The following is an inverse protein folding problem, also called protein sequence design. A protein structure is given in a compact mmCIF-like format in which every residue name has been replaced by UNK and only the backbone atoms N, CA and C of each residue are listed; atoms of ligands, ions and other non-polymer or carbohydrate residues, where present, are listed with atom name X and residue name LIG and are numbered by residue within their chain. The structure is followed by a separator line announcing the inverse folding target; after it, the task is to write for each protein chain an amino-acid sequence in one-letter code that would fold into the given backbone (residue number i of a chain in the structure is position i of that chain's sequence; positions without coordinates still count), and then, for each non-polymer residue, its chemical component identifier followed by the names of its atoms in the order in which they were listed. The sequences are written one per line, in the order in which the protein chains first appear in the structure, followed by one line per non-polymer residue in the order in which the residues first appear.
data_IF_798490246371
#
_entry.id   IF_798490246371
#
_cell.length_a   1.000
_cell.length_b   1.000
_cell.length_c   1.000
_cell.angle_alpha   90.00
_cell.angle_beta   90.00
_cell.angle_gamma   90.00
#
_symmetry.space_group_name_H-M   'P 1'
#
loop_
_entity.id
_entity.type
_entity.pdbx_description
1 polymer ?
#
# COMPACT_ATOMS: atom_id res chain seq x y z
N UNK A 1 44.07 39.11 -40.15
CA UNK A 1 43.09 39.49 -39.33
C UNK A 1 43.18 41.45 -39.86
N UNK A 2 42.17 41.68 -40.09
CA UNK A 2 41.79 42.99 -40.83
C UNK A 2 41.27 44.23 -39.93
N UNK A 3 41.94 45.14 -39.37
CA UNK A 3 42.03 46.46 -39.08
C UNK A 3 40.19 46.93 -38.88
N UNK A 4 39.60 46.94 -37.85
CA UNK A 4 38.20 47.65 -37.54
C UNK A 4 38.25 49.01 -37.43
N UNK A 5 37.35 49.22 -37.93
CA UNK A 5 37.17 51.26 -37.16
C UNK A 5 36.10 50.63 -36.08
N UNK A 6 35.55 49.59 -35.61
CA UNK A 6 34.72 49.68 -34.91
C UNK A 6 35.41 49.15 -33.26
N UNK A 7 34.83 49.95 -31.93
CA UNK A 7 35.42 49.97 -30.87
C UNK A 7 35.22 48.85 -29.82
N UNK A 8 33.90 47.95 -30.51
CA UNK A 8 33.57 46.52 -29.58
C UNK A 8 33.34 45.82 -30.45
N UNK A 9 33.40 44.86 -29.64
CA UNK A 9 33.34 43.17 -30.27
C UNK A 9 32.75 42.27 -29.62
N UNK A 10 31.27 42.07 -29.99
CA UNK A 10 30.42 40.45 -29.49
C UNK A 10 30.72 39.56 -29.74
N UNK A 11 30.81 39.00 -29.11
CA UNK A 11 31.28 37.27 -28.95
C UNK A 11 29.98 36.65 -28.01
N UNK A 12 29.30 35.96 -29.01
CA UNK A 12 27.98 34.94 -28.31
C UNK A 12 28.68 33.79 -28.26
N UNK A 13 27.68 32.35 -27.36
CA UNK A 13 27.67 31.44 -27.06
C UNK A 13 29.52 30.62 -26.82
N UNK A 14 29.84 31.67 -25.96
CA UNK A 14 31.18 31.47 -25.72
C UNK A 14 30.93 29.75 -24.53
N UNK A 15 31.76 29.11 -24.61
CA UNK A 15 31.80 27.96 -24.01
C UNK A 15 32.07 28.12 -22.69
N UNK A 16 32.14 27.44 -21.44
CA UNK A 16 32.30 27.55 -20.13
C UNK A 16 34.09 28.02 -20.00
N UNK A 17 34.87 28.22 -19.98
CA UNK A 17 36.06 28.07 -19.66
C UNK A 17 36.71 29.97 -19.43
N UNK A 18 38.22 29.91 -19.35
CA UNK A 18 38.78 30.79 -19.20
C UNK A 18 39.03 31.62 -20.64
N UNK A 19 39.03 32.87 -21.12
CA UNK A 19 39.30 33.36 -21.75
C UNK A 19 39.95 35.09 -21.86
N UNK A 20 41.29 34.93 -22.71
CA UNK A 20 41.84 36.05 -22.76
C UNK A 20 41.69 36.68 -23.73
N UNK A 21 41.02 38.33 -23.74
CA UNK A 21 40.69 39.31 -24.82
C UNK A 21 41.83 40.17 -25.20
N UNK A 22 42.04 40.12 -26.11
CA UNK A 22 44.10 40.78 -26.99
C UNK A 22 43.49 41.75 -27.93
N UNK A 23 43.35 42.77 -27.45
CA UNK A 23 43.26 44.35 -28.38
C UNK A 23 44.70 44.95 -28.53
N UNK A 24 44.82 45.26 -29.92
CA UNK A 24 46.23 46.47 -30.70
C UNK A 24 45.28 47.81 -31.29
N UNK A 25 46.01 49.15 -30.75
CA UNK A 25 44.86 50.15 -32.22
C UNK A 25 46.12 50.96 -32.86
N UNK A 26 45.45 50.85 -34.12
CA UNK A 26 47.10 51.70 -35.13
C UNK A 26 46.28 52.60 -34.98
N UNK A 27 47.49 53.52 -35.21
CA UNK A 27 47.04 55.53 -35.61
C UNK A 27 46.92 55.53 -37.14
N UNK A 28 47.05 56.81 -37.24
CA UNK A 28 47.00 57.62 -38.63
C UNK A 28 48.63 57.16 -39.65
N UNK A 29 49.23 57.29 -38.61
CA UNK A 29 50.80 57.09 -39.11
C UNK A 29 51.10 55.24 -39.11
N UNK A 30 50.59 54.75 -39.17
CA UNK A 30 50.41 53.41 -38.82
C UNK A 30 51.15 52.93 -37.44
N UNK A 31 51.79 53.30 -36.96
CA UNK A 31 52.18 52.87 -35.62
C UNK A 31 50.58 52.24 -34.30
N UNK A 32 51.46 50.64 -34.36
CA UNK A 32 50.48 49.92 -33.63
C UNK A 32 50.95 50.40 -31.99
N UNK A 33 49.80 50.26 -31.63
CA UNK A 33 49.99 50.43 -29.79
C UNK A 33 50.15 49.12 -28.99
N UNK A 34 50.62 49.11 -27.92
CA UNK A 34 51.31 48.53 -27.15
C UNK A 34 49.58 47.80 -26.84
N UNK A 35 49.69 46.28 -26.53
CA UNK A 35 48.54 45.29 -26.93
C UNK A 35 48.05 45.61 -25.04
N UNK A 36 47.08 45.66 -25.18
CA UNK A 36 45.74 45.18 -23.83
C UNK A 36 45.29 44.20 -23.86
N UNK A 37 45.62 43.16 -22.53
CA UNK A 37 45.16 42.16 -21.81
C UNK A 37 44.43 42.20 -20.95
N UNK A 38 42.91 41.62 -21.52
CA UNK A 38 41.94 41.49 -20.22
C UNK A 38 41.60 40.10 -20.36
N UNK A 39 41.32 39.41 -19.05
CA UNK A 39 41.07 38.20 -18.34
C UNK A 39 39.59 37.79 -18.06
N UNK A 40 39.15 37.00 -18.54
CA UNK A 40 37.47 36.89 -17.77
C UNK A 40 37.19 35.00 -18.06
N UNK A 41 36.31 34.84 -17.11
CA UNK A 41 35.90 33.52 -16.79
C UNK A 41 34.29 33.53 -17.28
N UNK A 42 34.21 31.98 -17.90
CA UNK A 42 32.71 32.05 -18.27
C UNK A 42 32.39 31.15 -17.00
N UNK A 43 31.86 31.01 -16.24
CA UNK A 43 31.71 30.02 -15.06
C UNK A 43 30.45 29.20 -15.81
N UNK A 44 30.62 27.93 -15.25
CA UNK A 44 29.17 27.26 -15.80
C UNK A 44 27.66 26.87 -15.12
N UNK A 45 27.08 27.05 -16.27
CA UNK A 45 25.47 27.04 -15.43
C UNK A 45 25.59 26.07 -14.33
N UNK A 46 25.07 26.26 -13.01
CA UNK A 46 24.56 26.05 -11.73
C UNK A 46 24.37 24.29 -12.04
N UNK A 47 23.54 23.87 -12.74
CA UNK A 47 23.28 22.52 -12.76
C UNK A 47 23.99 22.04 -13.25
N UNK A 48 24.88 22.35 -14.12
CA UNK A 48 26.09 21.42 -14.76
C UNK A 48 27.58 21.27 -13.52
N UNK A 49 27.03 21.92 -12.40
CA UNK A 49 28.26 21.82 -11.65
C UNK A 49 28.43 19.91 -10.95
N UNK A 50 29.44 19.91 -10.12
CA UNK A 50 29.33 18.74 -9.65
C UNK A 50 28.62 18.54 -8.09
N UNK A 51 28.59 19.59 -7.47
CA UNK A 51 27.21 19.45 -6.20
C UNK A 51 25.70 19.34 -6.98
N UNK A 52 25.49 19.80 -8.10
CA UNK A 52 24.30 19.35 -9.10
C UNK A 52 23.47 18.34 -8.79
N UNK A 53 25.19 17.12 -9.33
CA UNK A 53 24.86 16.13 -9.56
C UNK A 53 24.62 15.19 -8.26
N UNK A 54 25.30 15.50 -6.96
CA UNK A 54 25.36 14.99 -5.96
C UNK A 54 23.60 15.43 -5.41
N UNK A 55 23.29 16.56 -5.58
CA UNK A 55 21.84 16.92 -5.17
C UNK A 55 20.95 16.01 -6.16
N UNK A 56 21.22 16.03 -7.29
CA UNK A 56 20.26 15.05 -8.05
C UNK A 56 20.53 13.57 -7.39
N UNK A 57 21.04 12.94 -7.35
CA UNK A 57 21.78 11.75 -6.61
C UNK A 57 20.96 11.43 -5.66
N UNK A 58 20.76 12.53 -4.87
CA UNK A 58 20.28 12.24 -3.56
C UNK A 58 18.89 12.88 -3.30
N UNK A 59 18.15 13.47 -4.40
CA UNK A 59 16.55 13.47 -4.32
C UNK A 59 16.08 12.39 -5.53
N UNK A 60 16.77 11.58 -6.29
CA UNK A 60 16.19 10.46 -6.75
C UNK A 60 16.78 9.03 -5.47
N UNK A 61 17.75 9.44 -4.62
CA UNK A 61 17.72 8.02 -3.66
C UNK A 61 16.52 8.50 -2.81
N UNK A 62 16.11 9.57 -2.43
CA UNK A 62 15.18 10.16 -1.48
C UNK A 62 13.60 9.54 -2.26
N UNK A 63 13.26 9.48 -3.57
CA UNK A 63 12.09 8.96 -4.07
C UNK A 63 12.20 8.26 -4.21
N UNK A 64 13.32 7.26 -4.78
CA UNK A 64 13.42 5.72 -4.47
C UNK A 64 12.83 5.39 -3.14
N UNK A 65 13.31 5.68 -2.25
CA UNK A 65 13.35 5.68 -0.58
C UNK A 65 11.53 6.18 -0.19
N UNK A 66 10.93 6.66 -0.28
CA UNK A 66 9.28 7.28 0.14
C UNK A 66 8.37 6.64 -0.97
N UNK A 67 9.04 5.98 -2.45
CA UNK A 67 8.03 4.97 -3.35
C UNK A 67 7.91 4.15 -2.41
N UNK A 68 9.15 3.45 -2.02
CA UNK A 68 9.20 2.00 -1.18
C UNK A 68 8.20 1.97 -0.31
N UNK A 69 8.62 2.90 0.55
CA UNK A 69 8.45 2.80 2.47
C UNK A 69 6.72 3.36 2.26
N UNK A 70 6.26 4.08 1.06
CA UNK A 70 4.91 3.98 1.12
C UNK A 70 4.31 2.95 0.40
N UNK A 71 5.00 2.12 -0.23
CA UNK A 71 4.04 1.05 -1.16
C UNK A 71 4.01 -0.30 0.23
N UNK A 72 5.49 -0.23 1.39
CA UNK A 72 4.95 -1.04 2.05
C UNK A 72 3.97 -0.46 3.20
N UNK A 73 4.08 0.73 3.62
CA UNK A 73 2.52 0.94 4.22
C UNK A 73 1.11 0.42 4.13
N UNK A 74 1.01 1.08 2.63
CA UNK A 74 -0.26 0.74 1.94
C UNK A 74 -0.62 -1.34 1.68
N UNK A 75 0.84 -1.75 1.35
CA UNK A 75 0.80 -3.10 1.75
C UNK A 75 0.22 -3.61 2.63
N UNK A 76 0.69 -3.40 4.17
CA UNK A 76 0.42 -3.68 5.65
C UNK A 76 -1.17 -3.00 6.32
N UNK A 77 -1.27 -2.07 5.65
CA UNK A 77 -2.81 -1.97 6.11
C UNK A 77 -3.70 -2.48 4.97
N UNK A 78 -3.07 -2.74 3.80
CA UNK A 78 -4.24 -3.67 3.16
C UNK A 78 -4.67 -5.29 3.56
N UNK A 79 -3.46 -5.86 4.03
CA UNK A 79 -3.31 -7.05 5.07
C UNK A 79 -4.02 -6.81 5.86
N UNK A 80 -3.76 -6.17 7.19
CA UNK A 80 -4.51 -5.91 8.13
C UNK A 80 -5.85 -5.66 8.32
N UNK A 81 -6.68 -4.80 6.83
CA UNK A 81 -7.53 -5.01 6.29
C UNK A 81 -8.60 -6.43 6.27
N UNK A 82 -8.01 -7.01 5.78
CA UNK A 82 -8.40 -8.35 4.86
C UNK A 82 -8.17 -9.54 6.08
N UNK A 83 -7.56 -9.32 7.02
CA UNK A 83 -7.47 -10.55 7.83
C UNK A 83 -9.08 -9.88 9.37
N UNK A 84 -8.82 -8.49 9.23
CA UNK A 84 -10.19 -7.97 9.94
C UNK A 84 -11.48 -8.67 9.37
N UNK A 85 -11.61 -8.22 8.13
CA UNK A 85 -12.46 -8.92 7.22
C UNK A 85 -12.85 -10.57 7.32
N UNK A 86 -11.35 -11.34 6.81
CA UNK A 86 -11.74 -12.40 7.17
C UNK A 86 -12.00 -12.95 8.49
N UNK A 87 -11.70 -12.24 9.62
CA UNK A 87 -12.49 -12.67 10.50
C UNK A 87 -13.59 -11.98 11.25
N UNK A 88 -14.49 -11.24 10.80
CA UNK A 88 -15.80 -11.48 11.11
C UNK A 88 -16.58 -12.40 9.83
N UNK A 89 -16.25 -12.45 9.07
CA UNK A 89 -16.65 -13.65 7.75
C UNK A 89 -16.65 -14.84 8.91
N UNK A 90 -15.80 -15.49 9.23
CA UNK A 90 -15.55 -16.46 10.44
C UNK A 90 -16.40 -16.54 11.26
N UNK A 91 -16.74 -15.44 11.98
CA UNK A 91 -17.45 -15.11 13.21
C UNK A 91 -18.83 -14.96 12.84
N UNK A 92 -19.09 -14.89 11.72
CA UNK A 92 -20.87 -14.78 10.91
C UNK A 92 -20.70 -15.97 10.83
N UNK A 93 -20.04 -16.77 9.81
CA UNK A 93 -20.35 -18.30 10.04
C UNK A 93 -20.31 -19.49 10.96
N UNK A 94 -19.91 -18.97 12.44
CA UNK A 94 -19.40 -19.94 13.23
C UNK A 94 -20.85 -19.35 13.75
N UNK A 95 -21.53 -18.30 13.92
CA UNK A 95 -22.34 -18.04 14.53
C UNK A 95 -23.97 -18.53 13.75
N UNK A 96 -23.67 -18.99 12.49
CA UNK A 96 -24.85 -19.66 11.51
C UNK A 96 -24.69 -20.95 12.00
N UNK A 97 -23.41 -21.47 11.81
CA UNK A 97 -23.01 -22.98 12.29
C UNK A 97 -23.83 -23.23 13.71
N UNK A 98 -23.54 -22.30 14.85
CA UNK A 98 -23.86 -22.49 15.85
C UNK A 98 -25.41 -22.85 16.03
N UNK A 99 -26.23 -21.65 14.95
CA UNK A 99 -27.55 -21.31 15.56
C UNK A 99 -28.13 -23.19 14.76
N UNK A 100 -27.41 -23.19 13.68
CA UNK A 100 -28.38 -24.42 12.77
C UNK A 100 -28.11 -25.76 13.71
N UNK A 101 -26.48 -25.90 14.76
CA UNK A 101 -26.27 -26.86 15.77
C UNK A 101 -27.84 -26.50 16.71
N UNK A 102 -27.82 -25.87 17.00
CA UNK A 102 -28.47 -25.83 18.33
C UNK A 102 -30.36 -26.28 17.69
N UNK A 103 -30.61 -25.27 16.79
CA UNK A 103 -31.71 -25.66 16.45
C UNK A 103 -31.92 -27.84 16.10
N UNK A 104 -30.93 -28.14 15.57
CA UNK A 104 -30.91 -29.87 15.00
C UNK A 104 -31.11 -30.25 16.93
N UNK A 105 -29.81 -29.45 17.36
CA UNK A 105 -30.12 -30.60 18.98
C UNK A 105 -31.56 -29.95 19.48
N UNK A 106 -32.64 -29.30 19.31
CA UNK A 106 -33.52 -29.16 19.70
C UNK A 106 -34.43 -29.71 19.02
N UNK A 107 -34.38 -30.13 17.78
CA UNK A 107 -35.15 -31.32 17.24
C UNK A 107 -34.70 -32.55 17.23
N UNK A 108 -33.65 -32.74 17.64
CA UNK A 108 -33.09 -34.30 18.34
C UNK A 108 -34.11 -34.18 19.93
N UNK A 109 -33.86 -33.51 20.96
CA UNK A 109 -34.44 -33.40 22.05
C UNK A 109 -35.89 -33.33 21.74
N UNK A 110 -36.73 -33.08 21.25
CA UNK A 110 -38.06 -33.09 20.87
C UNK A 110 -38.52 -34.58 20.61
N UNK A 111 -37.88 -34.81 19.25
CA UNK A 111 -37.97 -36.33 19.13
C UNK A 111 -37.43 -37.15 19.92
N UNK A 112 -36.88 -37.46 21.24
CA UNK A 112 -36.82 -37.85 22.18
C UNK A 112 -37.75 -37.95 23.58
N UNK A 113 -37.80 -36.91 23.81
CA UNK A 113 -39.15 -36.57 24.72
C UNK A 113 -40.50 -37.31 23.77
N UNK A 114 -40.83 -36.65 22.64
CA UNK A 114 -41.96 -37.51 22.35
C UNK A 114 -41.89 -39.33 22.06
N UNK A 115 -40.69 -39.72 21.72
CA UNK A 115 -40.33 -40.99 22.25
C UNK A 115 -40.45 -41.55 23.53
N UNK A 116 -39.84 -41.11 24.71
CA UNK A 116 -40.11 -41.10 26.27
C UNK A 116 -41.51 -41.51 26.28
N UNK A 117 -42.48 -40.08 25.88
CA UNK A 117 -44.12 -40.20 26.22
C UNK A 117 -44.50 -41.39 25.76
N UNK A 118 -44.60 -41.31 24.11
CA UNK A 118 -45.10 -42.45 23.68
C UNK A 118 -44.81 -44.01 24.44
N UNK A 119 -42.96 -44.21 25.12
CA UNK A 119 -42.74 -45.38 25.45
C UNK A 119 -43.76 -45.21 27.44
N UNK A 120 -43.70 -44.18 27.68
CA UNK A 120 -44.42 -43.75 29.13
C UNK A 120 -45.63 -44.63 28.99
N UNK A 121 -46.44 -43.65 27.89
CA UNK A 121 -48.13 -44.23 27.84
C UNK A 121 -48.19 -45.69 27.77
N UNK A 122 -47.25 -46.24 26.78
CA UNK A 122 -47.57 -47.79 25.91
C UNK A 122 -47.74 -48.67 27.56
N UNK A 123 -46.50 -48.30 28.00
CA UNK A 123 -46.30 -48.83 29.11
C UNK A 123 -47.56 -48.63 30.23
N UNK A 124 -47.92 -47.27 30.45
CA UNK A 124 -49.71 -47.58 31.10
C UNK A 124 -50.59 -48.29 30.36
N UNK A 125 -50.22 -48.59 29.47
CA UNK A 125 -52.05 -48.75 28.90
C UNK A 125 -51.38 -50.27 29.35
N UNK A 126 -50.48 -51.12 29.44
CA UNK A 126 -49.74 -52.38 29.23
C UNK A 126 -50.66 -52.32 30.83
N UNK A 127 -50.25 -51.88 31.98
CA UNK A 127 -50.36 -52.11 33.10
C UNK A 127 -51.42 -51.82 33.69
N UNK A 128 -52.36 -50.63 32.97
CA UNK A 128 -54.10 -50.99 33.38
C UNK A 128 -54.57 -52.39 32.82
N UNK A 129 -53.74 -52.50 31.47
CA UNK A 129 -54.56 -54.51 31.02
C UNK A 129 -54.69 -54.99 31.99
N UNK A 130 -53.52 -55.01 32.07
CA UNK A 130 -52.68 -56.01 33.71
C UNK A 130 -53.69 -55.80 34.28
N UNK A 131 -53.71 -54.66 35.24
CA UNK A 131 -54.93 -54.73 36.33
C UNK A 131 -56.05 -55.01 36.00
N UNK A 132 -56.96 -54.92 34.69
CA UNK A 132 -58.18 -55.45 34.40
C UNK A 132 -58.47 -56.57 34.09
N UNK A 133 -57.13 -57.58 33.77
CA UNK A 133 -57.39 -59.06 33.76
C UNK A 133 -57.36 -58.98 35.45
N UNK A 134 -56.55 -58.76 36.07
CA UNK A 134 -56.50 -58.96 37.79
C UNK A 134 -57.65 -59.06 38.34
N UNK A 135 -58.20 -57.51 37.83
CA UNK A 135 -59.69 -57.79 38.92
C UNK A 135 -60.83 -58.43 37.73
N UNK A 136 -60.87 -58.65 36.56
CA UNK A 136 -61.56 -60.01 36.09
C UNK A 136 -61.68 -60.93 36.86
N UNK A 137 -60.60 -61.54 37.04
CA UNK A 137 -60.14 -62.64 38.04
C UNK A 137 -60.31 -62.58 39.02
N UNK A 138 -60.60 -61.81 39.85
CA UNK A 138 -60.78 -61.41 41.18
C UNK A 138 -62.34 -61.47 41.41
N UNK A 139 -63.18 -61.00 40.71
CA UNK A 139 -64.86 -61.16 40.47
C UNK A 139 -65.28 -62.68 39.50
N UNK A 140 -64.73 -63.36 39.55
CA UNK A 140 -64.62 -64.46 38.97
C UNK A 140 -64.58 -65.63 40.26
N UNK A 141 -64.18 -65.07 41.31
CA UNK A 141 -63.76 -66.05 42.45
C UNK A 141 -64.73 -65.61 43.08
#
# INVERSE_FOLDING_TARGET
ADWNLQTEKEYTNLPENEYVFHVRAKNIYDVVSEEAVFRFEILPPWYRTSWAYIMYLLLFGILIYTIITYQKNVAERNRAQLIINQEKELLFTRAEFNEQKLLLEKENLEATINLKNAKVASNTVNLIHLNEILLSIKELI
#
